data_IF_671627414254
#
_entry.id   IF_671627414254
#
_cell.length_a   1.000
_cell.length_b   1.000
_cell.length_c   1.000
_cell.angle_alpha   90.00
_cell.angle_beta   90.00
_cell.angle_gamma   90.00
#
_symmetry.space_group_name_H-M   'P 1'
#
loop_
_entity.id
_entity.type
_entity.pdbx_description
1 polymer ?
#
# COMPACT_ATOMS: atom_id res chain seq x y z
N UNK A 1 14.57 -37.40 20.18
CA UNK A 1 13.10 -37.66 19.86
C UNK A 1 12.77 -37.51 21.08
N UNK A 2 11.94 -36.08 21.33
CA UNK A 2 11.22 -35.27 21.96
C UNK A 2 9.73 -35.25 21.73
N UNK A 3 8.48 -36.06 21.78
CA UNK A 3 7.36 -35.51 21.62
C UNK A 3 6.66 -34.70 21.76
N UNK A 4 6.90 -33.63 21.35
CA UNK A 4 5.84 -32.61 21.01
C UNK A 4 4.33 -33.14 20.54
N UNK A 5 3.48 -33.75 21.56
CA UNK A 5 2.53 -34.64 20.89
C UNK A 5 1.13 -32.90 20.81
N UNK A 6 1.33 -32.90 19.60
CA UNK A 6 0.58 -31.17 19.35
C UNK A 6 -0.76 -31.80 20.06
N UNK A 7 -1.28 -30.80 21.40
CA UNK A 7 -2.60 -30.97 21.04
C UNK A 7 -3.49 -30.42 20.45
N UNK A 8 -3.71 -30.85 19.39
CA UNK A 8 -4.69 -30.06 18.47
C UNK A 8 -5.86 -30.83 19.32
N UNK A 9 -7.03 -30.09 18.80
CA UNK A 9 -8.23 -30.66 19.64
C UNK A 9 -8.62 -31.54 18.46
N UNK A 10 -8.95 -32.78 19.29
CA UNK A 10 -9.79 -34.27 18.59
C UNK A 10 -10.59 -33.90 18.00
N UNK A 11 -11.80 -32.82 18.75
CA UNK A 11 -13.43 -33.11 17.84
C UNK A 11 -12.77 -31.64 16.69
N UNK A 12 -12.10 -31.30 16.32
CA UNK A 12 -11.89 -30.15 15.53
C UNK A 12 -11.15 -31.24 14.03
N UNK A 13 -10.38 -32.26 14.44
CA UNK A 13 -9.59 -32.88 13.26
C UNK A 13 -10.62 -33.82 13.24
N UNK A 14 -11.53 -34.30 14.27
CA UNK A 14 -12.42 -34.99 13.20
C UNK A 14 -13.67 -34.74 12.42
N UNK A 15 -13.65 -33.50 12.12
CA UNK A 15 -14.30 -33.08 11.27
C UNK A 15 -13.68 -32.10 9.99
N UNK A 16 -12.39 -32.50 9.96
CA UNK A 16 -11.51 -32.00 8.45
C UNK A 16 -10.92 -33.36 7.98
N UNK A 17 -11.29 -33.58 6.81
CA UNK A 17 -10.58 -34.13 5.69
C UNK A 17 -9.12 -34.19 5.57
N UNK A 18 -8.40 -35.10 6.21
CA UNK A 18 -7.03 -35.11 6.09
C UNK A 18 -6.30 -34.92 4.95
N UNK A 19 -6.86 -35.28 3.39
CA UNK A 19 -6.22 -34.58 2.56
C UNK A 19 -6.21 -33.20 2.08
N UNK A 20 -7.47 -32.70 2.16
CA UNK A 20 -7.89 -31.07 2.21
C UNK A 20 -6.99 -30.62 2.73
N UNK A 21 -6.83 -30.83 4.12
CA UNK A 21 -5.89 -30.15 5.37
C UNK A 21 -4.56 -30.12 4.99
N UNK A 22 -3.97 -31.09 4.26
CA UNK A 22 -2.54 -31.67 3.37
C UNK A 22 -2.67 -30.33 2.37
N UNK A 23 -3.53 -30.64 1.92
CA UNK A 23 -3.50 -29.78 0.53
C UNK A 23 -3.31 -28.27 0.72
N UNK A 24 -3.91 -27.84 1.79
CA UNK A 24 -3.97 -26.40 2.27
C UNK A 24 -2.56 -25.61 2.70
N UNK A 25 -1.66 -27.09 3.70
CA UNK A 25 -0.88 -26.46 3.96
C UNK A 25 0.33 -26.45 3.11
N UNK A 26 0.15 -27.63 1.66
CA UNK A 26 1.11 -27.45 0.63
C UNK A 26 0.93 -26.08 -0.14
N UNK A 27 -0.61 -25.73 -0.41
CA UNK A 27 -0.52 -24.22 -0.96
C UNK A 27 -0.60 -23.08 -0.18
N UNK A 28 -0.68 -23.35 1.08
CA UNK A 28 -0.19 -22.21 1.84
C UNK A 28 1.26 -21.99 3.03
N UNK A 29 2.10 -22.73 2.63
CA UNK A 29 3.35 -22.54 3.50
C UNK A 29 4.05 -21.55 3.54
N UNK A 30 4.24 -20.70 2.35
CA UNK A 30 4.84 -19.93 2.07
C UNK A 30 4.13 -18.48 3.05
N UNK A 31 2.97 -18.51 2.99
CA UNK A 31 1.91 -17.68 3.91
C UNK A 31 1.64 -18.13 5.17
N UNK A 32 1.76 -19.06 5.85
CA UNK A 32 1.31 -19.23 6.62
C UNK A 32 2.84 -19.10 7.81
N UNK A 33 3.71 -18.99 6.71
CA UNK A 33 5.76 -18.59 7.03
C UNK A 33 5.73 -16.82 7.51
N UNK A 34 5.61 -16.28 5.77
CA UNK A 34 5.54 -14.98 6.27
C UNK A 34 4.25 -14.16 7.45
N UNK A 35 3.61 -14.78 7.23
CA UNK A 35 2.34 -14.11 8.57
C UNK A 35 2.73 -14.59 9.58
N UNK A 36 3.55 -14.87 9.77
CA UNK A 36 4.22 -15.76 11.10
C UNK A 36 3.24 -16.93 12.39
N UNK A 37 2.14 -17.39 11.33
CA UNK A 37 0.95 -18.14 12.11
C UNK A 37 1.85 -18.86 12.70
N UNK A 38 1.73 -19.19 14.28
CA UNK A 38 1.93 -20.59 14.96
C UNK A 38 1.84 -21.96 14.33
N UNK A 39 2.12 -22.77 14.46
CA UNK A 39 1.53 -24.10 13.83
C UNK A 39 0.81 -24.87 14.42
N UNK A 40 0.51 -24.86 15.40
CA UNK A 40 -0.17 -25.22 16.33
C UNK A 40 -1.98 -24.86 16.00
N UNK A 41 -1.91 -23.56 15.03
CA UNK A 41 -3.23 -22.53 14.85
C UNK A 41 -3.67 -22.85 13.57
N UNK A 42 -2.76 -23.81 12.67
CA UNK A 42 -3.07 -23.96 11.22
C UNK A 42 -3.80 -24.49 11.32
N UNK A 43 -4.56 -25.70 11.55
CA UNK A 43 -6.09 -26.48 11.73
C UNK A 43 -6.88 -25.62 12.04
N UNK A 44 -6.68 -25.02 13.03
CA UNK A 44 -7.95 -24.45 13.76
C UNK A 44 -8.20 -23.32 12.48
N UNK A 45 -7.22 -22.20 12.16
CA UNK A 45 -7.50 -21.46 11.03
C UNK A 45 -7.80 -22.34 9.44
N UNK A 46 -7.53 -23.73 9.26
CA UNK A 46 -8.19 -23.96 8.22
C UNK A 46 -9.38 -24.30 8.23
N UNK A 47 -9.92 -24.74 9.21
CA UNK A 47 -11.72 -25.14 9.82
C UNK A 47 -12.47 -23.85 9.43
N UNK A 48 -11.54 -22.84 10.37
CA UNK A 48 -12.63 -21.40 10.98
C UNK A 48 -12.91 -21.04 8.93
N UNK A 49 -11.60 -20.75 8.04
CA UNK A 49 -12.09 -20.65 6.75
C UNK A 49 -12.59 -21.34 6.09
N UNK A 50 -12.83 -22.43 6.27
CA UNK A 50 -13.25 -23.61 5.28
C UNK A 50 -15.04 -23.51 5.78
N UNK A 51 -15.17 -23.18 7.22
CA UNK A 51 -16.39 -23.12 7.54
C UNK A 51 -16.80 -21.55 7.38
N UNK A 52 -16.70 -20.72 7.05
CA UNK A 52 -16.23 -19.26 7.19
C UNK A 52 -16.60 -18.90 9.00
N UNK A 53 -16.82 -19.61 9.76
CA UNK A 53 -16.72 -19.00 11.47
C UNK A 53 -15.94 -17.82 11.51
N UNK A 54 -16.61 -16.76 11.82
CA UNK A 54 -16.22 -15.47 12.62
C UNK A 54 -16.98 -15.68 13.99
N UNK A 55 -16.49 -15.95 14.57
CA UNK A 55 -16.61 -16.16 16.05
C UNK A 55 -15.67 -15.20 17.05
N UNK A 56 -15.27 -14.10 16.62
CA UNK A 56 -14.57 -12.79 17.65
C UNK A 56 -15.99 -12.38 18.38
N UNK A 57 -16.93 -11.95 18.42
CA UNK A 57 -17.92 -11.77 19.13
C UNK A 57 -18.21 -12.49 20.43
N UNK A 58 -17.67 -13.89 20.55
CA UNK A 58 -17.49 -14.55 21.78
C UNK A 58 -16.36 -14.08 22.84
N UNK A 59 -15.59 -13.36 22.77
CA UNK A 59 -14.36 -13.69 22.83
C UNK A 59 -13.83 -12.21 23.14
N UNK A 60 -14.64 -11.24 22.40
CA UNK A 60 -14.02 -9.57 21.83
C UNK A 60 -15.71 -8.57 21.91
N UNK A 61 -15.62 -7.71 22.02
CA UNK A 61 -16.41 -6.59 22.32
C UNK A 61 -16.15 -4.77 22.04
N UNK A 62 -17.07 -4.58 21.49
CA UNK A 62 -16.84 -2.92 20.89
C UNK A 62 -17.13 -2.51 22.09
N UNK A 63 -15.93 -1.30 22.70
CA UNK A 63 -16.14 -0.50 23.51
C UNK A 63 -16.03 0.67 23.39
N UNK A 64 -17.52 1.86 23.85
CA UNK A 64 -17.13 3.27 23.31
C UNK A 64 -15.71 3.83 24.40
N UNK A 65 -15.09 5.03 23.85
CA UNK A 65 -14.03 5.58 24.25
C UNK A 65 -14.61 6.69 25.25
N UNK A 66 -14.22 6.32 26.32
CA UNK A 66 -14.84 8.03 27.43
C UNK A 66 -14.06 9.17 27.26
N UNK A 67 -14.91 10.09 27.46
CA UNK A 67 -15.04 11.47 27.01
C UNK A 67 -13.63 11.80 27.84
N UNK A 68 -13.51 11.13 28.87
CA UNK A 68 -12.02 11.74 29.87
C UNK A 68 -10.69 11.18 29.00
N UNK A 69 -10.67 9.77 28.42
CA UNK A 69 -9.73 9.06 27.22
C UNK A 69 -9.17 10.36 26.00
N UNK A 70 -10.29 10.78 25.77
CA UNK A 70 -10.29 11.78 24.89
C UNK A 70 -9.32 12.98 24.92
N UNK A 71 -8.83 12.79 26.24
CA UNK A 71 -7.81 13.89 26.74
C UNK A 71 -6.43 13.47 26.90
N UNK A 72 -5.98 12.68 26.79
CA UNK A 72 -4.61 11.59 26.41
C UNK A 72 -3.87 12.45 25.18
N UNK A 73 -3.52 13.13 24.69
CA UNK A 73 -2.53 13.88 23.50
C UNK A 73 -2.44 13.06 22.35
N UNK A 74 -2.46 11.33 22.19
CA UNK A 74 -2.06 10.67 21.47
C UNK A 74 -3.62 10.60 20.81
N UNK A 75 -5.03 10.50 21.78
CA UNK A 75 -6.41 9.96 21.03
C UNK A 75 -6.14 10.17 19.60
N UNK A 76 -6.89 10.05 18.73
CA UNK A 76 -7.55 10.11 17.52
C UNK A 76 -8.71 10.49 17.67
N UNK A 77 -9.00 11.68 17.66
CA UNK A 77 -10.37 12.29 18.62
C UNK A 77 -11.66 11.59 17.42
N UNK A 78 -11.50 11.00 16.04
CA UNK A 78 -11.98 10.36 15.25
C UNK A 78 -12.70 8.39 15.43
N UNK A 79 -12.39 8.00 16.21
CA UNK A 79 -12.25 6.40 17.03
C UNK A 79 -12.77 6.76 18.16
N UNK A 80 -14.27 6.44 18.31
CA UNK A 80 -14.99 6.99 19.38
C UNK A 80 -15.03 5.21 19.92
N UNK A 81 -14.64 4.41 19.18
CA UNK A 81 -14.88 2.70 19.80
C UNK A 81 -13.24 1.67 19.68
N UNK A 82 -13.12 0.52 20.35
CA UNK A 82 -11.80 0.46 20.88
C UNK A 82 -12.44 -1.31 20.87
N UNK A 83 -11.64 -2.38 20.61
CA UNK A 83 -12.29 -3.52 20.45
C UNK A 83 -11.87 -4.39 22.30
N UNK A 84 -12.16 -4.34 22.85
CA UNK A 84 -11.49 -5.03 24.25
C UNK A 84 -12.48 -6.61 24.19
N UNK A 85 -11.46 -7.29 25.10
CA UNK A 85 -12.08 -8.51 25.55
C UNK A 85 -13.20 -8.91 26.30
N UNK A 86 -13.84 -9.75 26.84
CA UNK A 86 -15.31 -9.66 26.99
C UNK A 86 -14.76 -10.36 28.45
N UNK A 87 -15.42 -11.43 29.33
CA UNK A 87 -15.10 -11.88 30.68
C UNK A 87 -14.12 -12.96 30.96
N UNK A 88 -13.14 -13.64 29.89
CA UNK A 88 -12.60 -14.57 29.69
C UNK A 88 -11.08 -13.94 29.56
N UNK A 89 -9.89 -14.68 30.31
CA UNK A 89 -8.75 -14.47 29.65
C UNK A 89 -8.49 -15.30 28.18
N UNK A 90 -8.16 -14.56 27.66
CA UNK A 90 -7.23 -14.93 26.19
C UNK A 90 -5.76 -15.74 26.08
N UNK A 91 -5.80 -16.91 26.13
CA UNK A 91 -4.42 -17.46 26.05
C UNK A 91 -3.78 -17.80 25.03
N UNK A 92 -2.34 -17.66 24.31
CA UNK A 92 -1.72 -18.02 23.35
C UNK A 92 -1.88 -19.36 22.90
N UNK A 93 -1.49 -20.26 24.36
CA UNK A 93 -1.52 -21.51 23.69
C UNK A 93 -2.57 -22.07 23.50
N UNK A 94 -4.25 -22.07 23.63
CA UNK A 94 -5.07 -21.94 23.09
C UNK A 94 -5.69 -22.38 21.98
N UNK A 95 -5.60 -23.39 21.24
CA UNK A 95 -5.95 -23.37 19.79
C UNK A 95 -6.89 -22.81 19.08
N UNK A 96 -8.01 -22.51 20.18
CA UNK A 96 -9.06 -21.98 19.41
C UNK A 96 -8.76 -19.98 19.29
N UNK A 97 -7.74 -19.39 19.98
CA UNK A 97 -7.57 -18.35 19.82
C UNK A 97 -6.74 -17.78 18.55
N UNK A 98 -7.29 -18.19 17.66
CA UNK A 98 -6.93 -17.53 15.91
C UNK A 98 -8.54 -17.24 15.47
N UNK A 99 -8.78 -16.30 14.63
CA UNK A 99 -9.98 -15.22 14.42
C UNK A 99 -10.16 -14.94 13.19
N UNK A 100 -10.93 -15.03 12.29
CA UNK A 100 -11.39 -14.57 11.14
C UNK A 100 -12.41 -13.16 11.39
N UNK A 101 -11.69 -11.90 10.69
CA UNK A 101 -12.24 -10.80 10.63
C UNK A 101 -12.12 -10.54 8.97
N UNK A 102 -13.48 -10.31 8.25
CA UNK A 102 -13.82 -10.20 6.91
C UNK A 102 -13.63 -8.82 6.62
N UNK A 103 -13.51 -8.23 5.44
CA UNK A 103 -13.25 -7.51 4.99
C UNK A 103 -14.48 -6.73 4.27
N UNK A 104 -15.20 -5.41 5.47
CA UNK A 104 -16.77 -4.80 4.91
C UNK A 104 -16.30 -4.44 3.72
N UNK A 105 -15.84 -4.04 3.60
CA UNK A 105 -15.06 -3.01 1.56
C UNK A 105 -13.88 -3.09 0.96
N UNK A 106 -13.30 -3.87 0.05
CA UNK A 106 -12.48 -4.25 -0.90
C UNK A 106 -12.81 -3.57 -2.27
N UNK A 107 -11.63 -2.82 -2.88
CA UNK A 107 -12.06 -1.86 -3.86
C UNK A 107 -10.63 -1.44 -4.52
N UNK A 108 -10.74 -1.08 -5.68
CA UNK A 108 -9.33 -0.04 -6.38
C UNK A 108 -9.79 1.04 -6.41
N UNK A 109 -8.71 1.95 -5.79
CA UNK A 109 -8.80 3.65 -5.55
C UNK A 109 -9.55 4.05 -6.57
N UNK A 110 -9.87 3.79 -8.29
CA UNK A 110 -10.55 4.79 -8.89
C UNK A 110 -11.79 3.85 -8.95
N UNK A 111 -12.47 2.89 -8.24
CA UNK A 111 -13.87 2.44 -8.20
C UNK A 111 -14.42 2.89 -6.89
N UNK A 112 -14.09 3.61 -5.87
CA UNK A 112 -14.03 3.70 -4.41
C UNK A 112 -15.39 4.67 -4.20
N UNK A 113 -15.33 5.82 -5.01
CA UNK A 113 -16.74 6.53 -5.06
C UNK A 113 -17.84 6.31 -6.17
N UNK A 114 -17.73 4.91 -7.11
CA UNK A 114 -18.57 4.22 -7.44
C UNK A 114 -19.30 3.49 -6.69
N UNK A 115 -18.52 2.22 -6.43
CA UNK A 115 -19.00 1.70 -4.93
C UNK A 115 -19.71 2.37 -4.10
N UNK A 116 -19.33 3.55 -3.62
CA UNK A 116 -20.34 3.91 -2.13
C UNK A 116 -21.67 4.30 -2.94
N UNK A 117 -21.82 4.87 -4.47
CA UNK A 117 -22.93 5.10 -4.55
C UNK A 117 -23.71 3.98 -5.49
N UNK A 118 -22.91 2.94 -5.62
CA UNK A 118 -23.90 1.90 -6.33
C UNK A 118 -24.08 0.38 -5.73
N UNK A 119 -22.96 0.37 -4.73
CA UNK A 119 -23.57 -1.23 -3.35
C UNK A 119 -24.14 -1.14 -2.33
N UNK A 120 -25.38 -1.87 -2.52
CA UNK A 120 -26.16 -1.70 -1.56
C UNK A 120 -25.44 -1.58 -0.14
N UNK A 121 -26.17 -0.04 0.95
CA UNK A 121 -25.82 -0.59 1.86
C UNK A 121 -24.61 -0.01 2.54
N UNK A 122 -23.44 -0.03 1.36
CA UNK A 122 -22.30 0.48 1.55
C UNK A 122 -22.14 1.57 2.18
N UNK A 123 -22.33 2.66 1.50
CA UNK A 123 -22.48 4.15 2.26
C UNK A 123 -23.04 4.34 3.36
N UNK A 124 -24.17 3.71 4.01
CA UNK A 124 -24.94 3.89 5.63
C UNK A 124 -23.59 2.71 6.61
N UNK A 125 -23.31 1.67 6.15
CA UNK A 125 -22.59 1.11 6.90
C UNK A 125 -20.80 1.68 6.88
N UNK A 126 -20.31 2.40 5.97
CA UNK A 126 -19.19 3.42 6.17
C UNK A 126 -18.99 4.46 6.63
N UNK A 127 -20.55 5.44 6.61
CA UNK A 127 -20.96 6.52 7.94
C UNK A 127 -20.81 5.70 9.29
N UNK A 128 -21.42 4.91 9.46
CA UNK A 128 -21.77 4.24 10.42
C UNK A 128 -20.44 3.96 11.35
N UNK A 129 -19.33 3.47 10.32
CA UNK A 129 -17.91 2.43 10.97
C UNK A 129 -17.39 3.77 10.92
N UNK A 130 -16.97 4.61 10.31
CA UNK A 130 -16.41 5.97 10.20
C UNK A 130 -17.15 6.84 11.49
N UNK A 131 -17.66 6.94 12.02
CA UNK A 131 -18.59 7.11 12.62
C UNK A 131 -19.02 9.31 12.29
N UNK A 132 -19.45 9.10 11.27
CA UNK A 132 -19.97 10.29 10.38
C UNK A 132 -21.43 10.68 10.51
N UNK A 133 -22.30 11.70 11.07
CA UNK A 133 -23.32 11.68 11.71
C UNK A 133 -24.10 11.65 10.14
N UNK A 134 -25.08 10.88 9.51
CA UNK A 134 -25.85 11.07 8.46
C UNK A 134 -26.86 11.85 8.62
N UNK A 135 -26.92 12.68 9.55
CA UNK A 135 -27.95 13.88 9.62
C UNK A 135 -28.02 15.27 9.07
N UNK A 136 -26.57 15.37 8.49
CA UNK A 136 -25.72 16.71 9.09
C UNK A 136 -25.04 17.00 7.73
N UNK A 137 -25.65 16.14 6.36
CA UNK A 137 -24.79 16.21 4.92
C UNK A 137 -25.78 15.67 3.75
N UNK A 138 -26.14 16.30 2.86
CA UNK A 138 -26.02 15.27 1.59
C UNK A 138 -24.84 14.52 1.27
N UNK A 139 -25.60 13.37 0.43
CA UNK A 139 -25.19 12.36 -0.14
C UNK A 139 -23.72 12.54 -0.87
N UNK A 140 -23.27 13.47 -1.63
CA UNK A 140 -21.90 14.11 -1.99
C UNK A 140 -21.25 14.59 -0.66
N UNK A 141 -21.43 15.21 -0.02
CA UNK A 141 -20.76 15.81 1.10
C UNK A 141 -19.97 14.33 1.79
N UNK A 142 -21.37 13.83 2.22
CA UNK A 142 -20.56 12.24 2.74
C UNK A 142 -20.23 11.13 2.45
N UNK A 143 -20.13 11.30 1.00
CA UNK A 143 -19.22 10.26 0.22
C UNK A 143 -17.76 11.02 0.74
N UNK A 144 -17.90 12.39 0.42
CA UNK A 144 -16.50 13.13 0.16
C UNK A 144 -15.95 13.06 2.11
N UNK A 145 -16.58 13.62 3.01
CA UNK A 145 -16.31 12.66 3.98
C UNK A 145 -15.77 11.18 4.37
N UNK A 146 -16.65 10.36 3.94
CA UNK A 146 -15.88 8.85 3.56
C UNK A 146 -14.90 9.07 2.94
N UNK A 147 -14.64 9.11 1.91
CA UNK A 147 -13.14 9.11 1.19
C UNK A 147 -11.87 9.58 1.88
N UNK A 148 -12.44 10.68 2.35
CA UNK A 148 -11.74 12.11 3.25
C UNK A 148 -10.82 10.93 4.48
N UNK A 149 -11.65 10.10 5.10
CA UNK A 149 -11.68 9.56 6.57
C UNK A 149 -11.13 7.52 6.53
N UNK A 150 -11.40 7.20 5.20
CA UNK A 150 -11.19 5.68 4.99
C UNK A 150 -9.78 5.90 4.99
N UNK A 151 -8.38 6.58 4.64
CA UNK A 151 -7.48 6.14 4.83
C UNK A 151 -6.76 5.92 6.35
N UNK A 152 -7.90 5.76 7.22
CA UNK A 152 -7.29 5.42 9.05
C UNK A 152 -7.60 4.43 8.85
N UNK A 153 -8.49 3.45 8.14
CA UNK A 153 -8.93 2.28 8.13
C UNK A 153 -8.58 1.39 6.90
N UNK A 154 -8.47 1.94 6.04
CA UNK A 154 -7.74 1.53 5.21
C UNK A 154 -6.52 0.36 5.01
N UNK A 155 -6.25 -1.17 4.38
CA UNK A 155 -4.89 -1.51 4.14
C UNK A 155 -5.38 -1.88 3.09
N UNK A 156 -4.23 -2.44 2.48
CA UNK A 156 -3.72 -2.95 1.03
C UNK A 156 -2.69 -4.45 1.19
N UNK A 157 -3.54 -5.10 -0.37
CA UNK A 157 -2.50 -5.88 -0.39
C UNK A 157 -2.88 -6.13 -2.20
N UNK A 158 -2.09 -6.71 -2.72
CA UNK A 158 -1.12 -6.53 -4.16
C UNK A 158 -1.45 -7.98 -4.62
N UNK A 159 -2.48 -8.21 -5.45
CA UNK A 159 -2.87 -9.60 -6.03
C UNK A 159 -2.58 -9.61 -7.84
N UNK A 160 -1.38 -10.51 -8.00
CA UNK A 160 -1.64 -10.42 -9.73
C UNK A 160 -3.13 -10.82 -10.12
N UNK A 161 -2.89 -9.97 -11.87
CA UNK A 161 -4.12 -10.10 -12.59
C UNK A 161 -3.78 -10.86 -13.51
N UNK A 162 -4.99 -11.94 -14.46
CA UNK A 162 -4.49 -12.70 -15.54
C UNK A 162 -4.37 -11.59 -16.70
N UNK A 163 -4.85 -10.58 -16.25
CA UNK A 163 -4.70 -8.99 -17.46
C UNK A 163 -3.44 -9.38 -18.13
N UNK A 164 -2.84 -9.66 -19.10
CA UNK A 164 -2.00 -9.20 -19.90
C UNK A 164 -1.98 -7.79 -20.37
N UNK A 165 -0.47 -7.27 -19.56
CA UNK A 165 -0.08 -5.54 -19.53
C UNK A 165 0.18 -5.82 -21.72
N UNK A 166 -0.74 -4.91 -22.06
CA UNK A 166 -0.61 -4.74 -23.29
C UNK A 166 0.71 -3.93 -23.96
N UNK A 167 1.36 -3.41 -22.93
CA UNK A 167 2.49 -2.20 -22.71
C UNK A 167 3.95 -2.87 -22.48
N UNK A 168 4.00 -4.11 -21.58
CA UNK A 168 5.41 -5.12 -21.56
C UNK A 168 5.04 -6.62 -21.45
N UNK A 169 6.19 -6.74 -22.79
CA UNK A 169 5.50 -8.10 -22.85
C UNK A 169 6.48 -9.62 -21.54
N UNK A 170 6.08 -8.96 -20.53
CA UNK A 170 6.36 -9.87 -18.85
C UNK A 170 5.67 -9.87 -18.29
N UNK A 171 5.26 -11.39 -17.98
CA UNK A 171 4.42 -11.61 -17.22
C UNK A 171 3.76 -11.19 -16.02
N UNK A 172 2.55 -11.35 -16.03
CA UNK A 172 1.57 -11.17 -14.10
C UNK A 172 1.86 -9.35 -13.78
N UNK A 173 0.60 -8.57 -14.40
CA UNK A 173 -0.40 -7.47 -13.78
C UNK A 173 -0.27 -7.48 -12.19
N UNK A 174 0.51 -6.98 -11.31
CA UNK A 174 -0.09 -6.69 -9.77
C UNK A 174 -0.40 -5.26 -9.78
N UNK A 175 -2.12 -5.76 -9.61
CA UNK A 175 -2.83 -4.58 -9.02
C UNK A 175 -3.13 -4.62 -7.37
N UNK A 176 -2.94 -3.19 -6.76
CA UNK A 176 -2.66 -3.03 -5.84
C UNK A 176 -4.43 -2.94 -5.79
N UNK A 177 -4.54 -3.81 -4.18
CA UNK A 177 -6.33 -3.47 -3.51
C UNK A 177 -6.50 -2.81 -1.99
N UNK A 178 -7.15 -2.13 -2.14
CA UNK A 178 -7.81 -1.73 -0.46
C UNK A 178 -8.61 -2.23 0.19
N UNK A 179 -8.88 -2.42 1.31
CA UNK A 179 -9.46 -2.79 1.80
C UNK A 179 -9.92 -2.04 3.16
N UNK A 180 -10.90 -2.06 3.84
CA UNK A 180 -11.50 -1.81 4.91
C UNK A 180 -12.10 -3.40 5.86
N UNK A 181 -11.79 -3.44 7.16
CA UNK A 181 -11.84 -4.54 8.07
C UNK A 181 -13.48 -4.35 8.64
N UNK A 182 -14.17 -5.64 8.51
CA UNK A 182 -15.63 -5.07 9.34
C UNK A 182 -15.50 -4.18 10.54
N UNK A 183 -16.60 -4.48 11.02
CA UNK A 183 -17.07 -3.87 12.68
C UNK A 183 -15.99 -3.49 13.60
N UNK A 184 -15.62 -5.56 13.89
CA UNK A 184 -14.51 -5.55 15.30
C UNK A 184 -12.94 -5.31 14.43
N UNK A 185 -13.41 -5.45 13.37
CA UNK A 185 -11.19 -5.55 13.19
C UNK A 185 -11.12 -4.26 12.50
N UNK A 186 -11.99 -3.36 12.23
CA UNK A 186 -11.36 -1.51 12.84
C UNK A 186 -11.51 -1.03 13.33
N UNK A 187 -12.35 -1.44 14.66
CA UNK A 187 -11.63 -1.29 16.48
C UNK A 187 -10.64 -1.80 16.54
N UNK A 188 -9.83 -2.66 15.94
CA UNK A 188 -8.30 -2.82 16.71
C UNK A 188 -7.12 -1.89 16.51
N UNK A 189 -7.17 -1.11 17.54
CA UNK A 189 -6.34 0.22 17.51
C UNK A 189 -4.68 -0.20 17.58
N UNK A 190 -3.65 0.94 16.82
CA UNK A 190 -2.28 1.18 16.68
C UNK A 190 -1.76 0.99 18.07
N UNK A 191 -1.07 0.18 18.80
CA UNK A 191 0.14 0.63 19.88
C UNK A 191 1.25 -0.10 19.28
N UNK A 192 2.43 0.72 19.18
CA UNK A 192 3.79 -0.06 19.53
C UNK A 192 4.45 -0.56 20.76
N UNK A 193 3.95 -0.54 21.57
CA UNK A 193 4.38 -0.74 23.14
C UNK A 193 3.28 -1.39 23.95
N UNK A 194 2.06 -1.54 23.58
CA UNK A 194 1.02 -2.51 24.28
C UNK A 194 0.36 -3.44 23.40
N UNK A 195 1.17 -3.43 22.46
CA UNK A 195 0.19 -4.80 21.19
C UNK A 195 0.33 -6.02 22.19
N UNK A 196 -0.68 -6.62 21.87
CA UNK A 196 -1.11 -8.12 22.39
C UNK A 196 -1.93 -8.93 21.16
N UNK A 197 -2.21 -8.67 20.10
CA UNK A 197 -3.05 -9.27 19.10
C UNK A 197 -1.94 -8.81 17.79
N UNK A 198 -1.69 -10.34 17.41
CA UNK A 198 -1.34 -9.98 15.54
C UNK A 198 -2.18 -9.99 14.80
N UNK A 199 -2.14 -9.05 13.69
CA UNK A 199 -2.94 -8.88 12.81
C UNK A 199 -2.59 -8.97 11.03
N UNK A 200 -2.84 -9.97 10.40
CA UNK A 200 -2.28 -10.51 9.30
C UNK A 200 -3.49 -10.67 8.28
N UNK A 201 -3.14 -10.22 6.83
CA UNK A 201 -3.99 -10.23 5.91
C UNK A 201 -3.64 -11.83 4.68
N UNK A 202 -4.66 -12.07 5.24
CA UNK A 202 -4.27 -14.31 4.50
C UNK A 202 -5.14 -14.60 3.79
N UNK A 203 -4.76 -15.18 2.62
CA UNK A 203 -5.71 -15.58 1.31
C UNK A 203 -5.78 -16.53 1.28
N UNK A 204 -7.16 -16.93 1.56
CA UNK A 204 -7.74 -18.49 1.32
C UNK A 204 -8.05 -19.37 -0.14
N UNK A 205 -7.18 -19.76 -0.69
CA UNK A 205 -7.23 -19.94 -2.27
C UNK A 205 -8.80 -20.50 -2.53
N UNK A 206 -8.94 -22.06 -1.77
CA UNK A 206 -10.28 -22.58 -1.86
C UNK A 206 -11.73 -21.95 -2.14
N UNK A 207 -11.78 -20.85 -1.68
CA UNK A 207 -12.46 -20.04 -1.52
C UNK A 207 -12.38 -18.47 -2.35
N UNK A 208 -11.24 -18.48 -2.36
CA UNK A 208 -10.48 -16.91 -3.27
C UNK A 208 -10.97 -15.86 -2.71
N UNK A 209 -10.91 -15.91 -1.22
CA UNK A 209 -11.26 -14.96 -0.41
C UNK A 209 -10.19 -14.40 1.21
N UNK A 210 -10.23 -12.46 0.82
CA UNK A 210 -9.17 -12.18 1.20
C UNK A 210 -9.63 -12.33 2.79
N UNK A 211 -9.29 -12.60 3.95
CA UNK A 211 -9.04 -12.31 5.83
C UNK A 211 -8.25 -11.58 6.40
N UNK A 212 -8.75 -10.89 6.98
CA UNK A 212 -7.66 -10.71 8.06
C UNK A 212 -7.74 -11.50 9.23
N UNK A 213 -6.65 -11.86 9.50
CA UNK A 213 -6.35 -13.21 10.58
C UNK A 213 -5.82 -12.57 11.71
N UNK A 214 -6.45 -12.37 13.11
CA UNK A 214 -5.71 -12.45 14.10
C UNK A 214 -5.61 -13.50 15.23
N UNK A 215 -4.84 -13.50 16.41
CA UNK A 215 -4.50 -14.15 17.42
C UNK A 215 -3.50 -13.25 18.68
N UNK A 216 -3.77 -13.74 19.55
CA UNK A 216 -3.05 -13.06 20.65
C UNK A 216 -1.39 -13.40 21.22
N UNK A 217 -0.64 -12.39 20.58
CA UNK A 217 0.82 -12.85 21.22
C UNK A 217 1.31 -13.00 22.46
N UNK A 218 0.36 -12.55 23.41
CA UNK A 218 -0.02 -12.45 25.01
C UNK A 218 -0.92 -13.18 25.55
N UNK A 219 -0.81 -13.33 26.79
CA UNK A 219 -2.12 -13.76 27.40
C UNK A 219 -2.76 -11.94 27.92
N UNK A 220 -3.74 -12.26 27.14
CA UNK A 220 -4.60 -10.76 27.67
C UNK A 220 -5.74 -10.95 28.54
N UNK A 221 -5.94 -10.13 29.83
CA UNK A 221 -6.85 -10.43 30.89
C UNK A 221 -8.36 -10.17 30.32
N UNK A 222 -9.07 -10.46 30.82
CA UNK A 222 -10.54 -9.91 30.81
C UNK A 222 -11.18 -8.25 30.71
N UNK A 223 -11.64 -8.12 29.84
CA UNK A 223 -12.03 -6.06 30.15
C UNK A 223 -10.93 -5.29 29.55
N UNK A 224 -9.83 -5.89 28.38
CA UNK A 224 -9.00 -5.44 27.98
C UNK A 224 -8.63 -5.15 26.75
N UNK A 225 -8.30 -3.75 26.77
CA UNK A 225 -8.23 -3.15 25.50
C UNK A 225 -7.11 -4.14 24.43
N UNK A 226 -8.14 -4.47 22.84
CA UNK A 226 -7.14 -5.07 22.15
C UNK A 226 -6.07 -3.81 20.76
N UNK A 227 -4.37 -4.26 20.98
CA UNK A 227 -3.54 -3.46 19.99
C UNK A 227 -3.23 -4.16 18.93
N UNK A 228 -3.10 -3.76 18.20
CA UNK A 228 -2.33 -4.20 16.59
C UNK A 228 -0.72 -2.94 16.11
N UNK A 229 -0.11 -3.76 15.78
CA UNK A 229 0.72 -2.62 15.32
C UNK A 229 1.17 -2.85 14.03
N UNK A 230 0.44 -1.89 13.52
CA UNK A 230 0.65 -1.29 12.22
C UNK A 230 1.58 -1.43 11.45
N UNK A 231 2.63 -1.83 11.99
CA UNK A 231 3.97 -1.81 11.03
C UNK A 231 3.72 -4.07 10.99
N UNK A 232 3.85 -4.03 9.83
CA UNK A 232 3.87 -5.77 9.57
C UNK A 232 5.49 -6.34 9.98
N UNK A 233 6.21 -5.42 9.30
CA UNK A 233 7.79 -6.26 10.07
C UNK A 233 8.22 -5.73 11.14
N UNK A 234 9.05 -6.46 11.86
CA UNK A 234 9.74 -6.57 13.18
C UNK A 234 10.95 -5.92 12.46
N UNK A 235 10.68 -3.97 12.67
CA UNK A 235 11.48 -3.46 12.04
C UNK A 235 12.29 -3.17 13.43
N UNK A 236 13.68 -3.45 13.64
CA UNK A 236 14.63 -3.01 14.67
C UNK A 236 15.48 -1.67 14.79
N UNK A 237 15.26 -1.43 13.58
CA UNK A 237 15.83 0.66 13.84
C UNK A 237 14.56 1.00 14.29
N UNK A 238 14.76 1.34 15.41
CA UNK A 238 14.03 2.55 16.15
C UNK A 238 13.71 3.60 14.99
N UNK A 239 14.72 4.54 14.63
CA UNK A 239 14.40 5.69 13.61
C UNK A 239 13.46 5.50 12.65
N UNK A 240 13.48 3.89 11.66
CA UNK A 240 12.74 3.74 10.63
C UNK A 240 11.49 3.27 11.06
N UNK A 241 10.75 2.34 12.59
CA UNK A 241 10.20 2.27 13.14
C UNK A 241 8.91 3.29 12.99
N UNK A 242 9.81 4.46 13.92
CA UNK A 242 8.81 5.75 13.78
C UNK A 242 8.81 6.46 13.07
N UNK A 243 9.74 6.62 11.78
CA UNK A 243 9.26 7.32 10.73
C UNK A 243 8.32 6.52 9.96
N UNK A 244 8.22 5.07 9.62
CA UNK A 244 7.24 4.86 8.86
C UNK A 244 5.65 4.80 9.97
N UNK A 245 5.59 4.77 11.13
CA UNK A 245 4.23 5.25 12.23
C UNK A 245 4.18 6.59 12.01
N UNK A 246 5.05 7.80 11.51
CA UNK A 246 4.71 8.94 11.56
C UNK A 246 3.00 9.20 10.71
N UNK A 247 2.04 8.59 9.97
CA UNK A 247 1.59 8.38 9.03
C UNK A 247 0.39 8.65 9.91
N UNK A 248 0.48 7.68 11.37
CA UNK A 248 -0.63 7.63 12.20
C UNK A 248 -0.56 8.83 13.29
N UNK A 249 0.36 9.32 13.41
CA UNK A 249 0.68 10.31 14.50
C UNK A 249 -0.15 11.69 13.96
N UNK A 250 -0.14 12.46 15.05
CA UNK A 250 -0.88 13.74 15.10
C UNK A 250 0.18 15.01 14.11
N UNK A 251 -0.34 15.92 13.40
CA UNK A 251 0.50 16.61 12.21
C UNK A 251 1.64 17.38 12.93
N UNK A 252 1.02 17.51 14.43
CA UNK A 252 1.67 18.68 15.32
C UNK A 252 3.05 17.26 15.93
N UNK A 253 2.69 16.70 16.32
CA UNK A 253 3.89 15.44 16.71
C UNK A 253 4.78 15.16 15.66
N UNK A 254 4.02 14.89 14.40
CA UNK A 254 4.88 14.73 13.30
C UNK A 254 6.52 15.74 13.00
N UNK A 255 5.66 17.19 12.86
CA UNK A 255 6.27 18.22 12.36
C UNK A 255 7.82 18.16 13.51
N UNK A 256 6.96 18.24 15.04
CA UNK A 256 7.92 18.46 15.96
C UNK A 256 9.08 17.03 15.63
N UNK A 257 8.68 15.76 15.73
CA UNK A 257 9.44 14.75 15.63
C UNK A 257 10.70 15.01 14.52
N UNK A 258 9.97 15.32 13.33
CA UNK A 258 11.08 15.29 12.11
C UNK A 258 12.01 16.42 12.16
N UNK A 259 11.62 17.76 13.54
CA UNK A 259 12.73 18.99 13.42
C UNK A 259 13.29 18.28 14.21
N UNK A 260 12.86 17.78 15.33
CA UNK A 260 13.70 16.81 15.96
C UNK A 260 14.80 16.16 15.67
N UNK A 261 14.52 15.00 14.88
CA UNK A 261 15.24 13.98 14.09
C UNK A 261 16.46 14.61 13.13
N UNK A 262 16.11 15.89 12.76
CA UNK A 262 17.27 17.29 11.79
C UNK A 262 18.42 16.98 12.52
N UNK A 263 18.12 17.36 13.73
CA UNK A 263 18.83 18.20 15.03
C UNK A 263 19.87 17.44 15.67
N UNK A 264 19.69 16.13 16.25
CA UNK A 264 20.01 15.23 16.54
C UNK A 264 21.13 14.39 15.87
N UNK A 265 20.14 13.75 14.99
CA UNK A 265 21.34 12.86 13.79
C UNK A 265 21.11 12.98 12.53
N UNK A 266 22.04 14.31 12.23
CA UNK A 266 22.59 14.80 10.64
C UNK A 266 22.96 13.06 9.77
N UNK A 267 23.55 12.42 10.28
CA UNK A 267 24.49 11.35 9.78
C UNK A 267 23.16 10.44 9.16
N UNK A 268 21.93 9.93 9.63
CA UNK A 268 20.83 9.80 9.07
C UNK A 268 20.19 10.58 7.29
N UNK A 269 20.48 11.82 7.42
CA UNK A 269 20.67 12.48 6.27
C UNK A 269 21.56 12.55 5.50
N UNK A 270 22.96 11.96 5.99
CA UNK A 270 23.86 11.75 5.36
C UNK A 270 24.33 10.66 4.81
N UNK A 271 23.69 9.76 4.64
CA UNK A 271 23.65 8.15 4.20
C UNK A 271 24.31 8.20 2.96
N UNK A 272 25.09 7.90 2.52
CA UNK A 272 25.66 8.13 1.34
C UNK A 272 24.85 7.00 0.25
N UNK A 273 24.31 7.59 -0.43
CA UNK A 273 23.46 7.07 -1.62
C UNK A 273 24.00 6.83 -2.34
N UNK A 274 25.73 6.67 -2.38
CA UNK A 274 26.50 6.06 -3.37
C UNK A 274 26.15 4.47 -3.45
N UNK A 275 25.18 3.55 -2.81
CA UNK A 275 24.29 2.37 -2.85
C UNK A 275 23.31 2.55 -3.54
N UNK A 276 22.62 3.48 -4.29
CA UNK A 276 21.72 3.45 -4.75
C UNK A 276 22.22 3.71 -6.50
N UNK A 277 23.90 3.95 -6.55
CA UNK A 277 23.93 3.50 -8.55
C UNK A 277 23.44 2.59 -9.19
N UNK A 278 23.37 2.23 -8.36
CA UNK A 278 22.68 0.53 -9.14
C UNK A 278 21.16 0.56 -9.36
N UNK A 279 20.56 1.63 -8.97
CA UNK A 279 19.37 2.30 -9.31
C UNK A 279 18.89 3.25 -10.09
N UNK A 280 20.51 4.46 -10.05
CA UNK A 280 20.47 5.54 -11.11
C UNK A 280 20.94 4.70 -12.23
N UNK A 281 21.72 3.26 -12.26
CA UNK A 281 22.41 3.10 -13.57
C UNK A 281 21.23 2.16 -14.31
N UNK A 282 20.41 1.86 -13.46
CA UNK A 282 19.71 0.75 -13.56
C UNK A 282 18.20 1.55 -14.39
N UNK A 283 17.64 2.98 -13.87
CA UNK A 283 17.26 3.84 -14.57
C UNK A 283 17.21 4.87 -15.77
N UNK A 284 18.93 4.53 -15.76
CA UNK A 284 19.48 5.98 -16.65
C UNK A 284 20.38 4.80 -17.90
N UNK A 285 19.76 3.26 -17.80
CA UNK A 285 20.39 2.31 -19.28
C UNK A 285 20.15 2.68 -20.03
N UNK A 286 20.97 3.27 -21.23
CA UNK A 286 20.66 3.50 -22.51
C UNK A 286 19.95 5.06 -22.67
N UNK A 287 19.86 5.70 -21.60
CA UNK A 287 19.57 7.56 -21.52
C UNK A 287 21.10 7.69 -21.93
N UNK A 288 22.12 7.62 -22.50
CA UNK A 288 23.73 8.29 -23.31
C UNK A 288 22.93 9.34 -23.74
N UNK A 289 22.78 10.96 -23.70
CA UNK A 289 22.38 11.40 -24.91
C UNK A 289 23.97 11.56 -25.78
N UNK A 290 24.12 11.49 -26.86
CA UNK A 290 25.12 11.55 -28.20
C UNK A 290 24.30 13.38 -28.33
N UNK A 291 25.68 14.46 -27.88
CA UNK A 291 25.73 15.40 -28.79
C UNK A 291 25.63 15.88 -30.39
N UNK A 292 24.70 15.23 -30.76
CA UNK A 292 24.32 15.64 -32.32
C UNK A 292 24.62 16.76 -32.67
N UNK A 293 25.77 16.94 -33.16
CA UNK A 293 26.33 18.38 -33.65
C UNK A 293 25.38 18.69 -35.18
N UNK A 294 24.31 18.53 -35.09
CA UNK A 294 23.50 18.40 -36.66
C UNK A 294 22.39 19.67 -36.19
N UNK A 295 22.68 20.98 -36.72
CA UNK A 295 22.49 21.94 -37.19
C UNK A 295 21.06 21.80 -37.42
N UNK A 296 20.00 22.12 -36.58
CA UNK A 296 18.57 22.05 -37.10
C UNK A 296 18.65 23.15 -38.71
N UNK A 297 18.49 22.37 -39.88
CA UNK A 297 18.13 23.36 -41.10
C UNK A 297 16.88 23.95 -40.74
N UNK A 298 17.02 25.15 -40.36
CA UNK A 298 15.54 25.61 -40.26
C UNK A 298 15.13 26.24 -41.82
N UNK A 299 14.35 24.91 -43.04
CA UNK A 299 13.84 25.37 -43.61
C UNK A 299 12.43 25.09 -43.36
N UNK A 300 11.74 25.20 -42.71
CA UNK A 300 10.21 24.93 -42.17
C UNK A 300 9.32 25.23 -42.81
N UNK A 301 9.33 26.29 -44.25
CA UNK A 301 8.27 26.75 -45.46
C UNK A 301 7.84 25.11 -45.81
N UNK A 302 6.75 24.66 -45.81
CA UNK A 302 6.00 23.58 -46.00
C UNK A 302 6.57 21.95 -45.61
N UNK A 303 6.83 21.90 -44.59
CA UNK A 303 7.11 20.57 -43.95
C UNK A 303 6.03 19.72 -43.22
N UNK A 304 5.53 19.06 -43.69
CA UNK A 304 4.65 18.46 -42.81
C UNK A 304 5.34 17.16 -42.32
N UNK A 305 4.66 17.54 -40.75
CA UNK A 305 5.20 16.75 -39.53
C UNK A 305 4.26 15.15 -39.24
N UNK A 306 5.11 13.81 -39.54
CA UNK A 306 4.42 13.14 -39.09
C UNK A 306 4.49 12.86 -37.48
N UNK A 307 3.72 12.31 -36.71
CA UNK A 307 3.33 12.23 -35.51
C UNK A 307 2.75 10.63 -35.31
N UNK A 308 3.65 10.25 -34.47
CA UNK A 308 3.52 8.66 -33.40
C UNK A 308 2.54 9.41 -32.11
N UNK A 309 1.98 8.62 -31.51
CA UNK A 309 1.64 8.62 -30.40
C UNK A 309 0.69 7.83 -29.77
N UNK A 310 0.41 7.65 -28.67
CA UNK A 310 -0.12 6.77 -27.95
C UNK A 310 -1.20 7.49 -27.10
N UNK A 311 -1.39 8.82 -27.25
CA UNK A 311 -1.98 9.57 -26.27
C UNK A 311 -3.54 9.75 -27.29
N UNK A 312 -4.84 9.58 -26.45
CA UNK A 312 -5.93 9.78 -27.17
C UNK A 312 -6.36 11.00 -27.45
N UNK A 313 -5.69 12.46 -26.20
CA UNK A 313 -6.30 13.60 -26.59
C UNK A 313 -5.29 13.78 -27.16
N UNK A 314 -3.75 13.82 -27.25
CA UNK A 314 -2.94 14.52 -28.64
C UNK A 314 -3.90 13.99 -30.03
N UNK A 315 -4.29 12.89 -30.31
CA UNK A 315 -5.03 12.41 -31.38
C UNK A 315 -6.31 13.26 -31.46
N UNK A 316 -7.06 13.70 -30.49
CA UNK A 316 -8.21 14.26 -30.80
C UNK A 316 -7.82 15.46 -30.96
N UNK A 317 -6.61 16.67 -30.54
CA UNK A 317 -6.49 17.87 -30.26
C UNK A 317 -5.79 18.31 -31.59
N UNK A 318 -4.69 17.54 -31.82
CA UNK A 318 -3.37 17.92 -32.94
C UNK A 318 -4.31 17.63 -34.69
N UNK A 319 -5.24 19.19 -33.97
CA UNK A 319 -5.87 19.05 -35.63
C UNK A 319 -5.06 20.08 -36.72
N UNK A 320 -4.00 20.71 -36.36
CA UNK A 320 -3.41 21.47 -37.64
C UNK A 320 -2.89 20.80 -38.84
N UNK A 321 -3.49 21.51 -40.20
CA UNK A 321 -2.91 20.70 -41.51
C UNK A 321 -1.23 20.18 -41.15
N UNK A 322 -0.35 20.59 -40.49
CA UNK A 322 1.26 20.62 -40.77
C UNK A 322 1.52 19.23 -40.05
N UNK A 323 0.46 18.54 -39.55
CA UNK A 323 0.61 17.35 -38.86
C UNK A 323 -0.21 16.69 -39.62
N UNK A 324 0.59 15.04 -39.36
CA UNK A 324 -0.04 14.12 -39.80
C UNK A 324 0.05 12.95 -38.77
N UNK A 325 -0.56 11.85 -38.28
CA UNK A 325 -0.61 10.78 -37.38
C UNK A 325 -0.19 9.48 -38.48
N UNK A 326 0.96 8.88 -37.96
CA UNK A 326 0.96 7.63 -38.62
C UNK A 326 1.51 6.77 -36.98
N UNK A 327 1.25 5.20 -37.74
CA UNK A 327 1.17 4.29 -36.96
C UNK A 327 2.56 3.50 -37.13
N UNK A 328 3.60 3.72 -37.00
CA UNK A 328 4.57 3.55 -37.15
C UNK A 328 5.53 4.53 -37.18
N UNK A 329 6.16 4.03 -35.74
CA UNK A 329 7.27 5.08 -34.60
C UNK A 329 8.18 5.64 -35.83
N UNK A 330 9.11 4.58 -36.64
CA UNK A 330 9.93 4.47 -37.79
C UNK A 330 9.75 5.73 -38.59
N UNK A 331 8.59 6.23 -38.95
CA UNK A 331 8.23 7.22 -40.01
C UNK A 331 8.13 8.42 -39.70
N UNK A 332 7.68 8.80 -38.26
CA UNK A 332 7.80 10.03 -36.99
C UNK A 332 8.21 10.59 -37.48
N UNK A 333 8.06 11.85 -37.34
CA UNK A 333 9.27 13.31 -37.14
C UNK A 333 9.23 13.19 -35.81
N UNK A 334 8.09 12.90 -34.72
CA UNK A 334 7.70 13.54 -34.21
C UNK A 334 6.57 12.53 -33.35
N UNK A 335 7.96 11.64 -31.78
CA UNK A 335 7.48 10.87 -31.58
C UNK A 335 6.82 11.23 -30.04
N UNK A 336 5.72 11.37 -29.83
CA UNK A 336 5.12 11.62 -28.55
C UNK A 336 4.21 10.71 -28.21
N UNK A 337 4.95 10.12 -26.61
CA UNK A 337 4.07 9.24 -26.37
C UNK A 337 4.28 9.44 -24.25
N UNK A 338 3.17 8.78 -24.15
CA UNK A 338 3.09 8.94 -22.35
C UNK A 338 4.03 8.19 -21.87
N UNK A 339 4.40 6.49 -22.67
CA UNK A 339 5.48 5.71 -21.71
C UNK A 339 7.05 5.90 -22.08
N UNK A 340 7.51 5.81 -21.17
CA UNK A 340 9.03 6.50 -20.80
C UNK A 340 9.76 5.91 -22.12
N UNK A 341 10.56 6.85 -22.67
CA UNK A 341 10.92 6.45 -23.73
C UNK A 341 12.69 5.59 -23.30
N UNK A 342 12.63 4.68 -23.30
CA UNK A 342 14.25 3.56 -22.46
C UNK A 342 15.28 3.77 -23.11
N UNK A 343 14.88 4.24 -24.81
CA UNK A 343 16.51 3.87 -25.39
C UNK A 343 16.55 5.14 -25.98
N UNK A 344 16.91 6.33 -25.49
CA UNK A 344 17.32 7.10 -26.52
C UNK A 344 18.17 7.32 -27.49
N UNK A 345 19.02 6.50 -26.77
CA UNK A 345 20.44 6.30 -27.93
C UNK A 345 20.25 5.54 -29.52
N UNK A 346 19.18 4.72 -29.02
CA UNK A 346 19.01 3.67 -30.65
C UNK A 346 18.09 5.17 -31.34
N UNK A 347 17.28 5.56 -31.19
CA UNK A 347 16.30 6.91 -31.70
C UNK A 347 17.44 7.94 -32.53
N UNK A 348 18.19 8.63 -31.32
CA UNK A 348 19.29 9.47 -31.82
C UNK A 348 19.75 9.04 -32.62
N UNK A 349 20.48 7.82 -32.79
CA UNK A 349 21.49 7.01 -33.57
C UNK A 349 20.96 6.78 -35.39
N UNK A 350 19.62 6.19 -35.61
CA UNK A 350 18.82 6.06 -36.34
C UNK A 350 18.02 7.37 -37.21
N UNK A 351 17.66 8.01 -36.13
CA UNK A 351 16.58 8.76 -36.54
C UNK A 351 17.00 10.61 -36.30
N UNK A 352 18.32 11.07 -36.10
CA UNK A 352 18.93 12.17 -35.45
C UNK A 352 18.17 13.74 -35.61
N UNK A 353 17.11 13.77 -36.85
CA UNK A 353 15.67 14.52 -36.16
C UNK A 353 14.36 14.27 -35.51
N UNK A 354 14.47 13.14 -35.04
CA UNK A 354 13.45 12.82 -34.33
C UNK A 354 13.07 13.55 -33.01
N UNK A 355 12.35 14.64 -33.03
CA UNK A 355 11.79 15.24 -32.03
C UNK A 355 10.81 14.20 -30.76
N UNK A 356 11.27 14.54 -29.73
CA UNK A 356 10.58 13.92 -28.44
C UNK A 356 9.81 14.83 -28.02
N UNK A 357 9.18 14.06 -26.84
CA UNK A 357 7.97 14.80 -25.61
C UNK A 357 8.39 14.69 -24.36
N UNK A 358 9.90 14.29 -24.64
CA UNK A 358 10.52 13.71 -23.74
C UNK A 358 11.73 14.28 -23.45
N UNK A 359 12.82 14.41 -22.20
CA UNK A 359 14.09 14.37 -21.96
C UNK A 359 14.71 13.63 -21.56
N UNK A 360 16.21 13.43 -22.05
CA UNK A 360 17.07 12.10 -21.40
C UNK A 360 17.14 12.44 -20.37
N UNK A 361 17.37 11.24 -18.99
CA UNK A 361 17.87 11.67 -17.37
C UNK A 361 16.74 12.77 -17.02
N UNK A 362 15.08 12.64 -17.32
CA UNK A 362 13.86 13.57 -17.45
C UNK A 362 13.46 12.43 -16.17
N UNK A 363 13.55 11.29 -15.74
CA UNK A 363 13.43 10.49 -14.75
C UNK A 363 14.11 11.30 -12.99
N UNK A 364 15.09 11.51 -13.42
CA UNK A 364 15.84 12.26 -12.41
C UNK A 364 14.88 13.28 -11.86
N UNK A 365 13.76 13.68 -11.96
CA UNK A 365 12.92 15.27 -11.42
C UNK A 365 11.22 14.42 -11.33
N UNK A 366 11.35 13.30 -12.39
CA UNK A 366 9.96 12.95 -11.87
C UNK A 366 9.78 11.95 -11.34
N UNK A 367 10.96 11.34 -10.94
CA UNK A 367 10.59 10.14 -9.90
C UNK A 367 11.55 10.18 -8.53
N UNK A 368 10.85 10.05 -7.68
CA UNK A 368 10.60 10.99 -6.35
C UNK A 368 11.58 10.20 -5.82
N UNK A 369 11.94 9.21 -5.60
CA UNK A 369 13.56 8.67 -5.12
C UNK A 369 14.59 9.04 -5.96
N UNK A 370 14.56 9.39 -7.04
CA UNK A 370 15.75 10.22 -7.90
C UNK A 370 15.29 11.84 -7.64
N UNK A 371 14.68 12.73 -7.74
CA UNK A 371 14.49 13.55 -7.16
C UNK A 371 14.98 14.15 -5.61
N UNK A 372 14.71 13.59 -4.95
CA UNK A 372 15.20 13.26 -3.65
C UNK A 372 16.26 13.42 -3.71
N UNK A 373 17.37 12.69 -4.40
CA UNK A 373 18.52 12.49 -4.49
C UNK A 373 19.52 13.88 -4.80
N UNK A 374 18.47 14.51 -5.76
CA UNK A 374 19.12 15.86 -7.04
C UNK A 374 18.93 16.74 -6.04
N UNK A 375 17.48 16.88 -4.91
CA UNK A 375 17.59 18.09 -3.61
C UNK A 375 18.60 18.15 -2.64
N UNK A 376 18.92 16.94 -2.46
CA UNK A 376 19.76 16.84 -1.38
C UNK A 376 21.00 17.17 -1.80
N UNK A 377 22.09 17.25 -2.87
CA UNK A 377 23.02 17.46 -3.22
C UNK A 377 23.30 18.82 -3.76
N UNK A 378 21.69 19.20 -4.20
CA UNK A 378 21.57 20.72 -4.24
C UNK A 378 21.86 21.68 -3.13
N UNK A 379 21.48 21.24 -1.68
CA UNK A 379 21.67 21.84 -0.93
C UNK A 379 22.99 21.93 -0.38
N UNK A 380 23.96 21.47 -0.45
CA UNK A 380 25.09 21.45 -0.08
C UNK A 380 26.14 22.62 -1.19
N UNK A 381 25.53 22.63 -2.28
CA UNK A 381 26.00 23.78 -3.84
C UNK A 381 25.42 25.16 -3.81
N UNK A 382 23.85 25.51 -2.94
CA UNK A 382 23.48 26.54 -2.37
C UNK A 382 23.14 26.97 -0.92
N UNK A 383 24.30 27.15 -0.19
CA UNK A 383 23.46 28.01 1.03
C UNK A 383 22.51 28.91 1.04
N UNK A 384 21.53 28.26 0.74
CA UNK A 384 19.56 28.43 0.87
C UNK A 384 19.15 27.38 1.42
N UNK A 385 18.29 27.72 2.48
CA UNK A 385 17.46 26.84 3.32
C UNK A 385 16.12 26.48 2.54
N UNK A 386 16.59 25.34 1.75
CA UNK A 386 15.23 24.21 0.94
C UNK A 386 15.55 23.48 1.95
N UNK A 387 14.79 22.90 2.82
CA UNK A 387 14.70 22.05 3.58
C UNK A 387 13.72 21.04 3.10
N UNK A 388 13.95 20.24 1.98
CA UNK A 388 13.34 18.70 1.40
C UNK A 388 13.33 17.93 2.47
N UNK A 389 12.57 17.87 3.78
CA UNK A 389 12.57 16.84 4.44
C UNK A 389 11.89 15.55 3.35
N UNK A 390 12.80 14.86 2.74
CA UNK A 390 12.27 13.65 2.40
C UNK A 390 12.27 12.70 3.15
N UNK A 391 11.49 11.37 3.31
CA UNK A 391 11.25 10.43 3.71
C UNK A 391 11.19 9.07 3.12
N UNK A 392 12.35 8.65 2.25
CA UNK A 392 11.79 7.46 1.40
C UNK A 392 11.68 6.08 1.98
N UNK A 393 10.58 6.06 2.93
CA UNK A 393 9.88 4.94 3.68
C UNK A 393 8.35 5.20 3.39
N UNK A 394 7.74 5.57 2.03
CA UNK A 394 6.80 5.39 1.47
C UNK A 394 5.93 4.50 0.58
N UNK A 395 6.78 4.54 0.25
CA UNK A 395 6.85 3.78 -1.62
C UNK A 395 7.23 1.89 -1.42
N UNK A 396 7.65 1.06 -0.34
CA UNK A 396 7.95 0.07 -0.44
C UNK A 396 6.42 -0.86 0.09
N UNK A 397 5.83 -0.69 1.03
CA UNK A 397 4.62 -1.48 1.58
C UNK A 397 3.48 -0.46 2.35
N UNK A 398 2.90 0.16 1.37
CA UNK A 398 1.46 0.97 1.30
C UNK A 398 0.57 0.38 1.13
#
# INVERSE_FOLDING_TARGET
ICCYTLIIDLNVMEQIDEKDYEEFLKSHEFQLLFCGIPKYLYCQLYFKMKNEIFDCGKYFQICPVDDDDLCEENFNPERKYYMSTIEHEIKPSNVEMIFLIDHAWTYRIRDARKHLLTIPKLYERMLSLMNINETNHDLENGIEMILQRMWKYNQTYTLATDQIDPLNDCEEVYEPYWYIMDEVGSMIRHSDTNVNLNCVSFYFQPSQTMYSVIWPIEIIPPYTECFRNYLYTNQTDVILKNVKLLTWNRISYRKKYLRNLLKFDKSLFNTKLEYNKDLFLKCHKNDDYIETTSVISSNTDNQLFKVYTDNELVKQFLNDSHYQFVDNIDECNILFTMKHIENYRHYMENYPQMMFNQFPYENIVTNKELLSLVARRWKHIQKRKMYVIDFQFFDVYF
#
